data_IF_011666902410
#
_entry.id   IF_011666902410
#
_cell.length_a   1.000
_cell.length_b   1.000
_cell.length_c   1.000
_cell.angle_alpha   90.00
_cell.angle_beta   90.00
_cell.angle_gamma   90.00
#
_symmetry.space_group_name_H-M   'P 1'
#
loop_
_entity.id
_entity.type
_entity.pdbx_description
1 polymer ?
#
# COMPACT_ATOMS: atom_id res chain seq x y z
N UNK A 1 9.11 13.92 -35.90
CA UNK A 1 9.03 12.75 -35.27
C UNK A 1 7.51 12.18 -36.00
N UNK A 2 8.11 11.13 -36.50
CA UNK A 2 6.65 10.06 -36.79
C UNK A 2 6.06 9.39 -36.19
N UNK A 3 5.02 9.76 -35.89
CA UNK A 3 3.72 9.31 -35.68
C UNK A 3 3.24 8.22 -36.11
N UNK A 4 3.50 6.98 -36.13
CA UNK A 4 3.24 5.89 -36.53
C UNK A 4 2.39 4.93 -36.21
N UNK A 5 1.17 4.98 -35.54
CA UNK A 5 0.23 3.47 -35.25
C UNK A 5 -1.18 4.21 -34.19
N UNK A 6 -1.47 5.24 -35.57
CA UNK A 6 -2.95 5.32 -35.37
C UNK A 6 -3.86 3.80 -35.58
N UNK A 7 -4.14 3.36 -33.94
CA UNK A 7 -5.39 2.17 -34.21
C UNK A 7 -6.42 2.33 -34.92
N UNK A 8 -6.48 2.28 -35.98
CA UNK A 8 -8.02 2.17 -36.27
C UNK A 8 -8.85 1.12 -36.35
N UNK A 9 -9.93 1.84 -35.22
CA UNK A 9 -10.77 0.88 -34.60
C UNK A 9 -11.67 0.39 -35.95
N UNK A 10 -11.44 -1.13 -35.86
CA UNK A 10 -12.45 -2.01 -36.73
C UNK A 10 -13.90 -1.99 -36.52
N UNK A 11 -14.58 -1.33 -36.94
CA UNK A 11 -15.82 -1.90 -36.51
C UNK A 11 -16.68 -2.96 -36.66
N UNK A 12 -15.60 -4.47 -37.26
CA UNK A 12 -16.63 -5.42 -37.12
C UNK A 12 -15.47 -6.00 -36.66
N UNK A 13 -15.06 -6.59 -35.72
CA UNK A 13 -14.33 -7.30 -34.87
C UNK A 13 -15.73 -7.95 -34.37
N UNK A 14 -16.08 -9.01 -34.59
CA UNK A 14 -17.02 -9.67 -33.26
C UNK A 14 -16.73 -9.77 -31.95
N UNK A 15 -17.13 -8.98 -31.12
CA UNK A 15 -17.09 -8.46 -29.66
C UNK A 15 -17.43 -10.33 -29.25
N UNK A 16 -15.76 -10.54 -29.27
CA UNK A 16 -15.97 -12.04 -28.37
C UNK A 16 -16.67 -11.39 -27.03
N UNK A 17 -17.48 -11.91 -26.48
CA UNK A 17 -17.63 -12.11 -25.13
C UNK A 17 -16.94 -13.30 -24.61
N UNK A 18 -15.69 -13.17 -24.73
CA UNK A 18 -14.87 -14.30 -23.92
C UNK A 18 -14.97 -13.87 -22.49
N UNK A 19 -16.08 -13.87 -21.79
CA UNK A 19 -15.73 -13.72 -20.32
C UNK A 19 -14.51 -13.99 -20.00
N UNK A 20 -13.39 -12.92 -19.62
CA UNK A 20 -12.49 -12.93 -18.35
C UNK A 20 -12.95 -13.64 -17.16
N UNK A 21 -14.19 -14.20 -16.98
CA UNK A 21 -14.17 -14.54 -15.72
C UNK A 21 -13.97 -16.01 -15.95
N UNK A 22 -12.82 -16.35 -14.76
CA UNK A 22 -12.69 -18.11 -14.42
C UNK A 22 -13.92 -18.60 -14.88
N UNK A 23 -14.07 -19.57 -15.09
CA UNK A 23 -15.43 -20.63 -15.24
C UNK A 23 -15.31 -21.31 -13.52
N UNK A 24 -14.69 -21.41 -12.62
CA UNK A 24 -14.31 -21.63 -11.51
C UNK A 24 -13.91 -19.84 -10.74
N UNK A 25 -13.99 -20.29 -9.13
CA UNK A 25 -14.03 -19.17 -8.15
C UNK A 25 -11.82 -18.84 -7.99
N UNK A 26 -11.68 -18.04 -7.82
CA UNK A 26 -10.46 -17.00 -7.75
C UNK A 26 -9.97 -17.84 -5.97
N UNK A 27 -9.03 -18.51 -6.26
CA UNK A 27 -8.65 -19.09 -4.80
C UNK A 27 -7.60 -18.65 -4.35
N UNK A 28 -8.03 -17.90 -3.10
CA UNK A 28 -6.78 -16.69 -2.59
C UNK A 28 -6.29 -17.40 -1.20
N UNK A 29 -5.41 -17.27 -0.67
CA UNK A 29 -4.54 -17.17 0.44
C UNK A 29 -4.45 -16.27 1.05
N UNK A 30 -4.71 -16.04 2.21
CA UNK A 30 -4.80 -14.78 2.94
C UNK A 30 -3.45 -14.78 3.75
N UNK A 31 -2.43 -13.55 3.79
CA UNK A 31 -1.23 -13.80 4.62
C UNK A 31 -1.03 -12.51 5.88
N UNK A 32 -1.39 -12.68 7.05
CA UNK A 32 -1.91 -11.74 8.31
C UNK A 32 -4.07 -12.27 8.53
N UNK A 33 -4.25 -12.33 9.41
CA UNK A 33 -5.41 -12.43 10.21
C UNK A 33 -6.29 -11.89 11.01
N UNK A 34 -5.13 -10.57 11.10
CA UNK A 34 -5.37 -8.91 11.79
C UNK A 34 -6.59 -8.08 11.26
N UNK A 35 -7.02 -7.45 11.83
CA UNK A 35 -8.36 -6.51 11.37
C UNK A 35 -8.75 -5.82 10.06
N UNK A 36 -7.26 -5.69 9.31
CA UNK A 36 -7.38 -5.93 8.08
C UNK A 36 -7.57 -6.87 6.64
N UNK A 37 -7.40 -7.82 7.42
CA UNK A 37 -7.68 -9.11 6.98
C UNK A 37 -9.10 -9.58 6.50
N UNK A 38 -10.02 -9.22 7.91
CA UNK A 38 -10.87 -9.43 7.90
C UNK A 38 -11.91 -8.96 6.81
N UNK A 39 -11.64 -7.30 6.24
CA UNK A 39 -12.50 -7.00 5.64
C UNK A 39 -12.11 -7.44 3.87
N UNK A 40 -10.41 -7.57 4.18
CA UNK A 40 -10.76 -8.13 2.39
C UNK A 40 -10.96 -9.86 2.49
N UNK A 41 -10.86 -10.97 3.10
CA UNK A 41 -11.98 -12.12 3.06
C UNK A 41 -13.22 -11.55 3.06
N UNK A 42 -13.64 -10.89 3.72
CA UNK A 42 -14.92 -10.95 3.27
C UNK A 42 -15.43 -10.00 2.08
N UNK A 43 -15.05 -9.29 1.53
CA UNK A 43 -14.46 -8.74 0.66
C UNK A 43 -14.39 -9.88 -0.86
N UNK A 44 -13.50 -10.57 -0.65
CA UNK A 44 -13.49 -11.88 -1.93
C UNK A 44 -14.71 -12.71 -1.64
N UNK A 45 -14.98 -13.17 -0.42
CA UNK A 45 -16.61 -13.82 -0.37
C UNK A 45 -17.84 -13.40 -1.23
N UNK A 46 -17.67 -12.08 -0.85
CA UNK A 46 -18.78 -11.10 -1.61
C UNK A 46 -18.79 -11.31 -2.94
N UNK A 47 -17.43 -11.13 -3.39
CA UNK A 47 -16.85 -11.00 -4.90
C UNK A 47 -17.15 -12.48 -5.60
N UNK A 48 -17.20 -13.22 -4.49
CA UNK A 48 -17.20 -14.87 -4.85
C UNK A 48 -16.61 -15.43 -5.33
N UNK A 49 -15.40 -15.10 -4.55
CA UNK A 49 -13.95 -15.93 -4.83
C UNK A 49 -14.20 -16.59 -3.30
N UNK A 50 -13.04 -17.13 -2.82
CA UNK A 50 -12.65 -18.53 -2.25
C UNK A 50 -11.96 -18.29 -1.15
N UNK A 51 -11.89 -18.22 -0.36
CA UNK A 51 -10.62 -18.29 0.74
C UNK A 51 -9.96 -19.99 1.22
N UNK A 52 -8.97 -20.34 0.63
CA UNK A 52 -8.51 -21.73 0.57
C UNK A 52 -7.48 -22.14 1.69
N UNK A 53 -7.02 -20.93 2.16
CA UNK A 53 -5.80 -20.49 3.49
C UNK A 53 -5.31 -19.63 3.98
N UNK A 54 -5.44 -19.40 4.82
CA UNK A 54 -4.89 -18.44 5.86
C UNK A 54 -3.49 -18.81 6.86
N UNK A 55 -2.33 -17.75 6.37
CA UNK A 55 -1.15 -17.87 7.36
C UNK A 55 -1.55 -16.54 8.23
N UNK A 56 -0.72 -16.86 9.59
CA UNK A 56 -0.14 -15.63 10.55
C UNK A 56 1.04 -16.43 11.31
N UNK A 57 1.90 -15.33 12.14
CA UNK A 57 2.71 -15.63 12.96
C UNK A 57 2.19 -15.34 14.35
N UNK A 58 0.38 -14.97 14.33
CA UNK A 58 0.20 -14.82 15.76
C UNK A 58 -0.21 -16.26 16.55
N UNK A 59 0.40 -17.05 17.75
CA UNK A 59 0.21 -18.36 18.18
C UNK A 59 -1.76 -17.96 18.31
N UNK A 60 -1.94 -17.27 18.41
CA UNK A 60 -3.46 -17.07 19.50
C UNK A 60 -4.36 -17.07 18.32
N UNK A 61 -4.27 -17.10 16.46
CA UNK A 61 -5.01 -17.12 16.16
C UNK A 61 -5.11 -18.39 15.37
N UNK A 62 -3.61 -19.15 14.95
CA UNK A 62 -2.95 -20.37 14.60
C UNK A 62 -3.75 -21.75 14.89
N UNK A 63 -4.50 -22.24 14.18
CA UNK A 63 -5.36 -23.23 13.95
C UNK A 63 -6.74 -23.06 14.34
N UNK A 64 -7.22 -21.86 14.26
CA UNK A 64 -8.50 -20.88 14.15
C UNK A 64 -9.29 -20.92 13.11
N UNK A 65 -10.27 -21.43 12.82
CA UNK A 65 -10.97 -21.27 11.64
C UNK A 65 -11.44 -19.72 11.40
N UNK A 66 -11.41 -19.24 9.87
CA UNK A 66 -11.13 -17.89 9.69
C UNK A 66 -12.87 -17.64 9.18
N UNK A 67 -13.54 -18.30 9.21
CA UNK A 67 -14.79 -17.61 10.08
C UNK A 67 -15.24 -17.04 10.97
N UNK A 68 -14.91 -18.17 11.97
CA UNK A 68 -14.39 -17.82 13.20
C UNK A 68 -14.31 -16.32 13.45
N UNK A 69 -12.67 -16.37 13.14
CA UNK A 69 -12.42 -14.88 12.74
C UNK A 69 -13.22 -13.56 12.33
N UNK A 70 -13.68 -13.51 11.28
CA UNK A 70 -14.48 -13.06 10.73
C UNK A 70 -16.09 -12.44 11.52
N UNK A 71 -16.04 -13.25 12.54
CA UNK A 71 -17.33 -13.23 13.25
C UNK A 71 -18.39 -14.08 12.57
N UNK A 72 -18.02 -15.31 11.59
CA UNK A 72 -19.20 -16.22 10.91
C UNK A 72 -18.68 -17.61 11.25
N UNK A 73 -19.91 -18.25 11.01
CA UNK A 73 -19.85 -19.68 11.06
C UNK A 73 -18.64 -20.08 10.30
N UNK A 74 -18.21 -21.34 11.00
CA UNK A 74 -16.78 -21.75 10.44
C UNK A 74 -16.98 -22.31 9.03
N UNK A 75 -15.70 -22.18 8.38
CA UNK A 75 -15.88 -22.47 7.00
C UNK A 75 -14.68 -23.78 6.87
N UNK A 76 -14.26 -24.40 7.85
CA UNK A 76 -13.57 -24.98 7.23
C UNK A 76 -11.82 -24.92 6.98
N UNK A 77 -11.84 -23.82 7.24
CA UNK A 77 -10.22 -23.56 6.82
C UNK A 77 -9.37 -22.92 8.21
N UNK A 78 -8.90 -23.22 8.10
CA UNK A 78 -7.56 -22.78 9.62
C UNK A 78 -6.39 -22.12 9.08
N UNK A 79 -6.38 -21.23 10.13
CA UNK A 79 -4.85 -20.40 10.05
C UNK A 79 -3.62 -21.45 10.35
N UNK A 80 -2.70 -21.59 9.63
CA UNK A 80 -2.12 -22.03 9.50
C UNK A 80 -0.39 -21.09 9.90
N UNK A 81 0.27 -21.88 11.03
CA UNK A 81 1.46 -21.19 10.94
C UNK A 81 2.62 -20.86 9.74
N UNK A 82 3.31 -19.45 9.99
CA UNK A 82 3.96 -18.89 8.89
C UNK A 82 5.06 -20.03 8.28
N UNK A 83 5.66 -20.47 9.20
CA UNK A 83 6.61 -21.60 8.99
C UNK A 83 6.45 -22.95 8.10
N UNK A 84 4.98 -23.08 8.16
CA UNK A 84 4.30 -24.22 7.34
C UNK A 84 3.70 -23.38 5.80
N UNK A 85 4.22 -21.64 5.29
CA UNK A 85 3.05 -21.19 4.47
C UNK A 85 4.12 -21.72 2.92
N UNK A 86 5.15 -22.22 2.94
CA UNK A 86 5.68 -22.67 0.78
C UNK A 86 4.79 -24.46 1.02
N UNK A 87 4.54 -25.07 1.95
CA UNK A 87 4.18 -26.04 2.40
C UNK A 87 2.67 -26.06 1.99
N UNK A 88 1.86 -24.93 2.66
CA UNK A 88 0.54 -24.63 2.69
C UNK A 88 0.25 -24.09 0.88
N UNK A 89 1.08 -22.98 0.36
CA UNK A 89 0.41 -22.52 -0.70
C UNK A 89 0.88 -23.90 -1.83
N UNK A 90 2.03 -24.78 -1.70
CA UNK A 90 2.21 -25.78 -2.65
C UNK A 90 1.24 -26.88 -2.93
N UNK A 91 0.25 -26.78 -1.63
CA UNK A 91 -0.72 -28.00 -1.59
C UNK A 91 -1.90 -27.39 -1.98
N UNK A 92 -2.56 -26.17 -1.30
CA UNK A 92 -3.57 -25.57 -1.65
C UNK A 92 -3.62 -24.89 -3.01
N UNK A 93 -2.32 -24.66 -4.04
CA UNK A 93 -2.34 -23.66 -4.97
C UNK A 93 -3.37 -22.68 -5.03
N UNK A 94 -3.07 -21.49 -4.24
CA UNK A 94 -3.67 -20.60 -4.66
C UNK A 94 -3.78 -19.77 -5.99
N UNK A 95 -4.48 -19.29 -6.41
CA UNK A 95 -4.22 -17.89 -7.86
C UNK A 95 -3.64 -16.56 -7.25
N UNK A 96 -3.66 -16.53 -6.31
CA UNK A 96 -3.58 -15.44 -5.51
C UNK A 96 -3.25 -14.90 -4.22
N UNK A 97 -2.58 -14.62 -3.32
CA UNK A 97 -1.92 -14.41 -2.70
C UNK A 97 -2.62 -12.76 -2.18
N UNK A 98 -3.23 -12.66 -0.55
CA UNK A 98 -3.72 -11.04 -0.49
C UNK A 98 -2.63 -11.01 1.02
N UNK A 99 -1.77 -9.78 1.20
CA UNK A 99 -0.50 -10.37 2.61
C UNK A 99 -1.15 -8.83 2.89
N UNK A 100 -1.54 -8.61 4.59
CA UNK A 100 -2.16 -7.54 5.54
C UNK A 100 -1.65 -7.65 6.61
N UNK A 101 -0.16 -7.83 5.95
CA UNK A 101 0.38 -7.84 8.13
C UNK A 101 1.32 -6.90 8.39
N UNK A 102 2.08 -6.17 7.08
CA UNK A 102 2.91 -4.62 7.96
C UNK A 102 2.78 -3.63 6.62
N UNK A 103 3.47 -2.20 7.23
CA UNK A 103 3.33 -1.17 6.14
C UNK A 103 4.75 -0.92 5.56
N UNK A 104 5.63 -1.59 5.95
CA UNK A 104 7.30 -1.91 5.61
C UNK A 104 7.40 -2.80 4.34
N UNK A 105 7.98 -2.27 3.38
CA UNK A 105 8.12 -3.33 2.66
C UNK A 105 9.31 -4.55 3.13
N UNK A 106 10.33 -3.78 3.64
CA UNK A 106 11.28 -4.65 4.22
C UNK A 106 10.45 -6.03 5.16
N UNK A 107 9.21 -5.81 6.28
CA UNK A 107 8.84 -6.39 6.61
C UNK A 107 7.65 -7.59 5.93
N UNK A 108 6.99 -7.05 4.91
CA UNK A 108 6.02 -7.91 3.99
C UNK A 108 7.27 -9.00 3.16
N UNK A 109 8.57 -8.22 2.92
CA UNK A 109 9.39 -9.05 1.87
C UNK A 109 9.02 -10.88 1.57
N UNK A 110 9.72 -11.42 2.98
CA UNK A 110 9.32 -12.87 2.90
C UNK A 110 8.30 -13.29 2.20
N UNK A 111 6.92 -12.67 2.70
CA UNK A 111 6.05 -13.75 1.94
C UNK A 111 5.88 -12.56 0.76
N UNK A 112 6.31 -11.96 -0.11
CA UNK A 112 6.11 -11.62 -1.45
C UNK A 112 7.16 -12.47 -1.99
N UNK A 113 8.04 -12.14 -1.49
CA UNK A 113 9.72 -13.52 -2.04
C UNK A 113 9.00 -14.62 -1.94
N UNK A 114 7.97 -15.42 -1.40
CA UNK A 114 7.71 -16.68 -1.08
C UNK A 114 6.33 -17.07 -2.13
N UNK A 115 5.60 -15.61 -2.38
CA UNK A 115 4.69 -16.07 -3.94
C UNK A 115 5.67 -15.87 -4.88
N UNK A 116 6.23 -14.79 -4.77
CA UNK A 116 7.05 -14.57 -6.04
C UNK A 116 7.45 -16.03 -6.53
N UNK A 117 8.56 -16.67 -5.65
CA UNK A 117 9.25 -17.76 -5.93
C UNK A 117 8.34 -19.25 -6.29
N UNK A 118 7.12 -19.14 -6.02
CA UNK A 118 6.30 -20.48 -6.07
C UNK A 118 5.23 -19.82 -7.32
N UNK A 119 5.60 -18.35 -7.62
CA UNK A 119 4.86 -18.08 -9.18
C UNK A 119 3.34 -17.75 -8.68
N UNK A 120 2.89 -17.52 -7.93
CA UNK A 120 1.59 -16.87 -7.15
C UNK A 120 1.75 -15.56 -7.08
N UNK A 121 0.62 -15.05 -7.95
CA UNK A 121 0.39 -13.62 -7.88
C UNK A 121 0.08 -13.12 -6.40
N UNK A 122 0.29 -12.18 -6.09
CA UNK A 122 0.19 -11.55 -4.50
C UNK A 122 -0.31 -10.02 -4.66
N UNK A 123 -0.95 -9.39 -3.89
CA UNK A 123 -1.33 -8.25 -3.60
C UNK A 123 -1.39 -8.08 -2.25
N UNK A 124 -0.65 -6.71 -2.04
CA UNK A 124 -0.32 -6.60 -0.46
C UNK A 124 -1.27 -4.76 -0.19
N UNK A 125 -1.87 -4.96 1.05
CA UNK A 125 -2.03 -3.73 1.51
C UNK A 125 -0.49 -3.14 2.23
N UNK A 126 0.12 -3.52 1.91
CA UNK A 126 1.47 -2.75 2.56
C UNK A 126 2.04 -1.51 1.68
N UNK A 127 1.91 -0.06 2.84
CA UNK A 127 1.72 0.94 1.81
C UNK A 127 2.85 1.45 1.42
N UNK A 128 4.03 1.31 1.87
CA UNK A 128 5.25 1.18 0.49
C UNK A 128 5.28 0.52 -0.53
N UNK A 129 4.87 -0.58 -0.43
CA UNK A 129 4.47 -1.37 -1.92
C UNK A 129 4.08 -0.64 -3.06
N UNK A 130 3.30 0.57 -2.84
CA UNK A 130 2.82 0.72 -3.71
C UNK A 130 3.64 1.59 -4.82
N UNK A 131 4.61 1.87 -4.54
CA UNK A 131 5.46 2.32 -5.75
C UNK A 131 6.91 2.28 -4.81
N UNK A 132 7.53 0.94 -4.35
CA UNK A 132 8.32 1.06 -3.99
C UNK A 132 10.01 1.35 -4.40
N UNK A 133 10.01 2.00 -5.94
CA UNK A 133 10.96 1.77 -6.59
C UNK A 133 11.66 3.08 -6.24
N UNK A 134 10.50 4.27 -5.55
CA UNK A 134 10.98 5.70 -4.91
C UNK A 134 11.38 5.55 -3.56
N UNK A 135 11.34 4.24 -2.71
CA UNK A 135 11.90 4.18 -1.30
C UNK A 135 12.71 3.20 -0.85
N UNK A 136 12.58 2.08 -1.76
CA UNK A 136 13.47 0.93 -1.51
C UNK A 136 13.59 -0.01 -2.71
N UNK A 137 14.40 0.53 -3.83
CA UNK A 137 14.72 0.33 -5.22
C UNK A 137 15.37 -1.25 -5.23
N UNK A 138 15.76 -1.69 -4.20
CA UNK A 138 17.01 -2.74 -3.93
C UNK A 138 15.59 -3.89 -3.58
N UNK A 139 15.03 -3.88 -2.55
CA UNK A 139 14.76 -4.94 -2.32
C UNK A 139 12.78 -5.28 -3.52
N UNK A 140 12.76 -4.03 -4.19
CA UNK A 140 11.74 -4.17 -4.96
C UNK A 140 12.34 -4.47 -6.18
N UNK A 141 13.68 -4.30 -6.69
CA UNK A 141 14.68 -4.93 -7.78
C UNK A 141 14.27 -6.71 -7.60
N UNK A 142 14.42 -7.30 -6.51
CA UNK A 142 14.65 -8.74 -6.09
C UNK A 142 13.56 -8.93 -6.30
N UNK A 143 12.32 -8.31 -5.82
CA UNK A 143 10.60 -9.15 -6.05
C UNK A 143 10.64 -9.04 -7.46
N UNK A 144 10.85 -7.98 -8.16
CA UNK A 144 10.14 -7.99 -9.41
C UNK A 144 11.15 -9.10 -10.84
N UNK A 145 12.62 -8.51 -10.24
CA UNK A 145 13.57 -9.82 -10.62
C UNK A 145 12.65 -11.36 -10.65
N UNK A 146 12.43 -11.70 -9.71
CA UNK A 146 12.07 -12.84 -9.32
C UNK A 146 10.23 -12.96 -10.03
N UNK A 147 9.43 -12.35 -9.54
CA UNK A 147 8.10 -12.39 -10.27
C UNK A 147 8.30 -11.96 -11.87
N UNK A 148 9.24 -11.17 -12.78
CA UNK A 148 9.72 -12.01 -13.89
C UNK A 148 9.75 -13.27 -14.37
N UNK A 149 10.79 -13.94 -13.99
CA UNK A 149 11.13 -14.89 -13.81
C UNK A 149 9.96 -16.17 -13.46
N UNK A 150 9.54 -15.99 -12.69
CA UNK A 150 8.08 -17.36 -12.78
C UNK A 150 6.94 -16.88 -12.99
N UNK A 151 6.67 -15.38 -13.98
CA UNK A 151 5.44 -14.94 -14.39
C UNK A 151 4.46 -14.45 -13.86
N UNK A 152 4.52 -14.59 -12.60
CA UNK A 152 3.48 -14.29 -11.85
C UNK A 152 3.69 -12.24 -11.62
N UNK A 153 2.31 -11.99 -10.97
CA UNK A 153 2.25 -10.59 -10.63
C UNK A 153 2.33 -9.85 -9.11
N UNK A 154 3.16 -9.06 -8.64
CA UNK A 154 3.31 -8.97 -7.30
C UNK A 154 3.01 -7.35 -7.64
N UNK A 155 1.89 -7.00 -6.24
CA UNK A 155 1.58 -5.57 -6.38
C UNK A 155 1.19 -4.96 -5.07
N UNK A 156 1.71 -3.78 -4.96
CA UNK A 156 1.01 -3.10 -3.50
C UNK A 156 -0.56 -2.45 -4.20
N UNK A 157 -1.30 -2.75 -3.27
CA UNK A 157 -3.04 -2.27 -3.48
C UNK A 157 -3.69 -1.19 -2.45
N UNK A 158 -4.92 -0.35 -2.82
CA UNK A 158 -5.51 0.10 -1.63
C UNK A 158 -5.91 1.25 -2.65
N UNK A 159 -6.35 2.30 -1.71
CA UNK A 159 -7.28 3.50 -2.38
C UNK A 159 -6.27 4.50 -2.94
N UNK A 160 -4.98 4.52 -2.34
CA UNK A 160 -4.08 5.09 -3.35
C UNK A 160 -3.55 4.73 -4.79
N UNK A 161 -3.92 3.71 -4.76
CA UNK A 161 -4.01 2.77 -6.54
C UNK A 161 -5.17 3.44 -6.75
N UNK A 162 -6.08 3.62 -6.55
CA UNK A 162 -7.44 4.26 -7.48
C UNK A 162 -7.74 5.37 -7.45
N UNK A 163 -7.41 6.02 -6.37
CA UNK A 163 -7.57 7.71 -6.42
C UNK A 163 -6.34 8.27 -7.02
N UNK A 164 -5.41 8.07 -6.63
CA UNK A 164 -3.87 9.09 -7.40
C UNK A 164 -3.14 8.16 -8.61
N UNK A 165 -3.58 6.68 -9.10
CA UNK A 165 -2.56 6.12 -9.48
C UNK A 165 -4.09 5.83 -11.02
N UNK A 166 -5.15 5.91 -10.43
CA UNK A 166 -6.13 5.93 -11.92
C UNK A 166 -6.59 6.85 -11.83
N UNK A 167 -7.44 7.71 -11.10
CA UNK A 167 -8.70 8.84 -11.15
C UNK A 167 -7.48 9.60 -11.44
N UNK A 168 -6.25 10.72 -10.42
CA UNK A 168 -5.87 11.84 -10.87
C UNK A 168 -5.05 11.33 -11.93
N UNK A 169 -4.42 10.28 -12.45
CA UNK A 169 -4.07 10.06 -13.51
C UNK A 169 -4.53 10.80 -14.49
N UNK A 170 -5.68 9.81 -14.80
CA UNK A 170 -6.45 10.08 -15.93
C UNK A 170 -7.07 11.56 -15.97
N UNK A 171 -7.35 11.87 -15.10
CA UNK A 171 -7.86 13.46 -14.91
C UNK A 171 -6.87 14.41 -15.88
N UNK A 172 -5.22 14.29 -14.99
CA UNK A 172 -4.09 14.57 -15.94
C UNK A 172 -3.81 14.64 -17.25
N UNK A 173 -3.83 13.19 -17.28
CA UNK A 173 -3.89 12.49 -19.33
C UNK A 173 -5.12 13.46 -19.55
N UNK A 174 -5.74 13.66 -19.46
CA UNK A 174 -6.84 14.39 -20.35
C UNK A 174 -7.08 15.59 -20.26
N UNK A 175 -5.93 16.41 -19.85
CA UNK A 175 -6.11 17.93 -19.97
C UNK A 175 -4.56 18.45 -20.84
N UNK A 176 -5.06 19.22 -21.21
CA UNK A 176 -4.10 19.86 -22.52
C UNK A 176 -3.56 20.36 -22.05
N UNK A 177 -3.19 20.79 -20.81
CA UNK A 177 -1.51 21.59 -20.34
C UNK A 177 -1.98 21.27 -19.13
N UNK A 178 -0.53 21.06 -17.74
CA UNK A 178 -0.18 20.79 -16.96
C UNK A 178 0.65 21.84 -16.51
N UNK A 179 0.59 22.47 -15.18
CA UNK A 179 1.56 23.03 -14.64
C UNK A 179 1.76 22.78 -13.14
N UNK A 180 0.77 22.53 -12.34
CA UNK A 180 0.98 21.72 -11.40
C UNK A 180 -0.46 21.18 -11.02
N UNK A 181 -0.17 19.91 -10.06
CA UNK A 181 -1.48 18.63 -9.92
C UNK A 181 -1.20 19.08 -8.44
N UNK A 182 -2.52 19.18 -7.45
CA UNK A 182 -2.46 19.14 -6.22
C UNK A 182 -3.35 18.62 -5.54
N UNK A 183 -3.25 17.60 -4.78
CA UNK A 183 -4.18 16.65 -3.88
C UNK A 183 -3.87 16.55 -2.82
N UNK A 184 -5.07 16.06 -1.73
CA UNK A 184 -5.12 16.17 -0.32
C UNK A 184 -5.89 14.72 -0.29
N UNK A 185 -5.72 14.00 1.43
CA UNK A 185 -6.64 13.45 1.72
C UNK A 185 -6.61 12.86 3.06
N UNK A 186 -7.41 12.99 3.53
CA UNK A 186 -7.27 13.23 5.48
C UNK A 186 -8.25 12.16 5.77
N UNK A 187 -8.13 11.36 6.81
CA UNK A 187 -8.59 10.32 7.44
C UNK A 187 -8.38 9.91 9.10
N UNK A 188 -8.87 9.75 9.85
CA UNK A 188 -9.53 9.72 11.42
C UNK A 188 -8.58 8.71 12.05
N UNK A 189 -7.48 9.00 12.31
CA UNK A 189 -6.53 7.77 12.83
C UNK A 189 -6.92 7.17 14.18
N UNK A 190 -8.32 7.43 14.55
CA UNK A 190 -9.05 6.61 15.48
C UNK A 190 -9.34 5.29 15.16
N UNK A 191 -9.58 5.51 13.90
CA UNK A 191 -10.99 4.45 13.11
C UNK A 191 -9.18 3.31 12.46
N UNK A 192 -7.96 3.83 12.87
CA UNK A 192 -6.75 2.75 12.18
C UNK A 192 -6.05 2.05 13.68
N UNK A 193 -6.09 2.20 14.71
CA UNK A 193 -6.26 2.13 15.62
C UNK A 193 -4.43 2.38 16.37
N UNK A 194 -3.95 2.09 18.29
CA UNK A 194 -3.41 2.78 18.56
C UNK A 194 -1.38 3.22 17.55
N UNK A 195 -1.21 2.03 16.77
CA UNK A 195 0.01 1.87 16.67
C UNK A 195 0.10 3.25 14.98
N UNK A 196 -0.98 3.37 15.05
CA UNK A 196 -1.26 4.39 13.28
C UNK A 196 -1.04 5.93 14.19
N UNK A 197 -2.02 6.03 15.20
CA UNK A 197 -1.92 7.26 15.87
C UNK A 197 -1.10 7.53 16.44
N UNK A 198 0.12 6.55 17.11
CA UNK A 198 1.24 7.00 17.80
C UNK A 198 2.48 7.15 16.98
N UNK A 199 2.38 6.17 15.92
CA UNK A 199 2.96 6.91 14.44
C UNK A 199 2.94 8.30 13.63
N UNK A 200 2.21 8.67 14.13
CA UNK A 200 1.51 9.97 13.51
C UNK A 200 1.66 11.20 14.49
N UNK A 201 1.96 10.66 15.67
CA UNK A 201 2.23 11.79 16.82
C UNK A 201 0.90 12.14 17.43
N UNK A 202 0.17 11.03 17.56
CA UNK A 202 -1.24 11.53 18.58
C UNK A 202 -0.82 11.35 20.09
N UNK A 203 -1.38 12.68 20.95
CA UNK A 203 -0.76 12.62 22.10
C UNK A 203 0.42 13.31 22.34
N UNK A 204 1.45 13.51 21.25
CA UNK A 204 2.79 14.22 21.78
C UNK A 204 2.62 15.82 22.03
N UNK A 205 2.99 16.43 22.76
CA UNK A 205 3.21 18.13 22.40
C UNK A 205 3.57 18.39 21.21
N UNK A 206 4.14 19.33 21.22
CA UNK A 206 4.55 20.32 19.84
C UNK A 206 6.08 19.95 20.14
N UNK A 207 7.10 20.56 20.94
CA UNK A 207 7.95 19.90 21.24
C UNK A 207 8.36 18.50 20.66
N UNK A 208 7.55 17.51 21.44
CA UNK A 208 7.97 16.09 21.08
C UNK A 208 7.77 15.64 20.16
N UNK A 209 6.76 15.76 19.26
CA UNK A 209 6.17 16.11 17.74
C UNK A 209 7.51 16.34 16.86
N UNK A 210 7.87 17.36 17.35
CA UNK A 210 9.06 18.25 16.22
C UNK A 210 10.57 16.94 16.53
N UNK A 211 10.50 16.69 17.75
CA UNK A 211 11.76 15.95 17.83
C UNK A 211 11.38 14.41 16.87
N UNK A 212 10.27 13.31 17.65
CA UNK A 212 9.89 12.58 17.30
C UNK A 212 9.41 12.19 16.05
N UNK A 213 8.71 12.64 15.29
CA UNK A 213 7.83 12.50 14.30
C UNK A 213 8.60 13.52 12.74
N UNK A 214 8.92 15.08 13.02
CA UNK A 214 9.11 16.07 12.06
C UNK A 214 10.81 16.22 11.83
N UNK A 215 11.59 15.38 12.72
CA UNK A 215 12.94 15.25 12.59
C UNK A 215 13.53 14.93 11.13
N UNK A 216 12.82 13.82 10.95
CA UNK A 216 12.89 13.41 9.53
C UNK A 216 13.00 14.15 8.45
N UNK A 217 12.52 15.44 8.63
CA UNK A 217 12.66 16.39 7.69
C UNK A 217 13.59 17.35 7.39
N UNK A 218 14.49 17.01 8.27
CA UNK A 218 15.76 17.92 8.40
C UNK A 218 16.96 17.14 8.38
N UNK A 219 16.91 15.76 7.76
CA UNK A 219 18.13 15.51 7.35
C UNK A 219 18.19 15.73 5.83
N UNK A 220 19.70 15.66 5.27
CA UNK A 220 20.16 16.43 4.06
C UNK A 220 19.80 15.41 3.42
N UNK A 221 19.60 15.72 1.36
CA UNK A 221 19.52 14.83 0.84
C UNK A 221 19.99 13.40 0.37
N UNK A 222 21.27 13.61 0.79
CA UNK A 222 22.21 12.68 0.67
C UNK A 222 21.88 11.66 1.95
N UNK A 223 21.91 11.86 2.97
CA UNK A 223 21.90 11.19 3.88
C UNK A 223 20.28 10.29 3.76
N UNK A 224 19.48 11.18 3.44
CA UNK A 224 17.43 10.64 3.27
C UNK A 224 17.73 9.24 2.48
N UNK A 225 18.84 9.86 1.18
CA UNK A 225 18.64 8.90 -0.18
C UNK A 225 19.50 7.76 0.51
N UNK A 226 20.51 7.53 1.36
CA UNK A 226 21.75 6.36 2.26
C UNK A 226 20.93 5.66 2.88
N UNK A 227 19.57 6.15 3.86
CA UNK A 227 18.85 5.56 4.65
C UNK A 227 17.54 4.71 3.74
N UNK A 228 17.00 5.42 2.34
CA UNK A 228 16.48 4.94 1.65
C UNK A 228 16.90 3.68 1.06
N UNK A 229 18.28 4.22 0.62
CA UNK A 229 18.91 2.61 0.16
C UNK A 229 19.17 1.32 0.65
N UNK A 230 19.28 1.77 2.21
CA UNK A 230 19.29 0.74 3.72
C UNK A 230 18.12 0.21 3.57
N UNK A 231 17.07 0.50 2.95
CA UNK A 231 15.72 0.14 3.37
C UNK A 231 14.96 0.68 4.81
N UNK A 232 15.84 1.42 5.65
CA UNK A 232 15.49 1.70 6.90
C UNK A 232 14.67 2.80 6.77
N UNK A 233 14.32 3.79 5.86
CA UNK A 233 13.63 4.39 5.84
C UNK A 233 12.44 4.42 5.01
N UNK A 234 11.16 4.65 5.72
CA UNK A 234 9.75 4.93 5.40
C UNK A 234 9.48 6.75 5.05
N UNK A 235 9.54 7.28 3.98
CA UNK A 235 8.74 8.64 3.78
C UNK A 235 7.57 8.30 3.88
N UNK A 236 7.06 9.03 3.50
CA UNK A 236 5.37 9.45 3.61
C UNK A 236 4.61 8.65 2.84
N UNK A 237 3.58 8.05 2.37
CA UNK A 237 3.09 7.13 1.12
C UNK A 237 3.23 8.17 0.22
N UNK A 238 2.90 9.36 0.51
CA UNK A 238 2.74 10.65 -0.56
C UNK A 238 4.01 10.40 -1.22
N UNK A 239 5.08 10.37 -0.89
CA UNK A 239 6.81 10.22 -1.59
C UNK A 239 6.95 9.32 -2.56
N UNK A 240 5.83 8.20 -2.54
CA UNK A 240 5.89 7.23 -3.20
C UNK A 240 4.63 7.21 -4.48
N UNK A 241 3.55 8.32 -3.72
CA UNK A 241 2.44 8.25 -4.72
C UNK A 241 3.00 9.53 -6.20
N UNK A 242 3.95 10.87 -5.76
CA UNK A 242 4.48 11.42 -6.59
C UNK A 242 5.28 10.85 -7.50
N UNK A 243 6.26 9.94 -6.68
CA UNK A 243 7.14 9.12 -7.96
C UNK A 243 6.42 8.53 -9.15
N UNK A 244 5.40 7.88 -8.61
CA UNK A 244 4.27 7.29 -9.37
C UNK A 244 3.53 8.10 -10.48
N UNK A 245 3.40 8.98 -9.63
CA UNK A 245 2.92 10.21 -10.76
C UNK A 245 3.82 10.63 -11.79
N UNK A 246 4.81 10.89 -11.24
CA UNK A 246 5.66 11.30 -12.16
C UNK A 246 5.48 9.61 -13.37
N UNK A 247 6.32 9.00 -13.04
CA UNK A 247 6.70 7.77 -13.44
C UNK A 247 5.85 7.69 -15.08
N UNK A 248 3.98 7.09 -14.44
CA UNK A 248 3.16 7.62 -15.10
C UNK A 248 2.43 8.11 -16.12
N UNK A 249 2.98 9.53 -15.94
CA UNK A 249 2.76 11.12 -16.91
C UNK A 249 3.80 10.98 -17.30
N UNK A 250 5.24 10.41 -17.61
CA UNK A 250 6.63 10.45 -18.32
C UNK A 250 7.15 11.54 -17.85
N UNK A 251 7.17 11.87 -16.63
CA UNK A 251 7.48 13.19 -16.06
C UNK A 251 9.32 12.60 -15.01
N UNK A 252 10.28 13.83 -15.25
CA UNK A 252 11.15 13.77 -14.26
C UNK A 252 11.34 13.81 -13.79
N UNK A 253 11.70 13.57 -12.27
CA UNK A 253 11.81 14.33 -11.17
C UNK A 253 13.01 15.00 -11.15
N UNK A 254 12.92 16.12 -10.60
CA UNK A 254 14.21 17.07 -10.26
C UNK A 254 14.59 17.31 -8.88
N UNK A 255 13.58 17.32 -8.46
CA UNK A 255 13.84 17.28 -6.77
C UNK A 255 12.02 16.45 -5.65
N UNK A 256 12.35 16.32 -5.09
CA UNK A 256 11.35 15.63 -4.15
C UNK A 256 11.57 16.17 -2.45
N UNK A 257 10.73 16.62 -1.73
CA UNK A 257 10.70 17.66 -0.51
C UNK A 257 9.63 16.73 0.17
N UNK A 258 9.55 16.80 1.77
CA UNK A 258 8.68 16.37 2.27
C UNK A 258 8.55 17.31 3.63
N UNK A 259 7.20 17.96 4.72
CA UNK A 259 7.24 18.76 5.23
C UNK A 259 6.03 18.02 6.40
N UNK A 260 6.51 16.96 7.26
CA UNK A 260 5.82 17.22 8.31
C UNK A 260 5.07 17.86 8.95
N UNK A 261 3.78 18.29 9.59
CA UNK A 261 3.11 19.36 10.63
C UNK A 261 2.11 19.06 11.15
N UNK A 262 2.57 19.05 12.75
CA UNK A 262 1.42 18.40 13.86
C UNK A 262 0.00 18.92 13.50
N UNK A 263 -1.21 18.60 13.31
CA UNK A 263 -2.68 18.91 13.47
C UNK A 263 -2.89 18.23 14.66
N UNK A 264 -3.46 20.08 15.04
CA UNK A 264 -3.88 20.25 16.28
C UNK A 264 -4.91 20.79 16.52
N UNK A 265 -5.63 20.55 17.80
CA UNK A 265 -7.27 20.79 17.85
C UNK A 265 -7.17 22.00 19.07
N UNK A 266 -8.39 22.77 19.40
CA UNK A 266 -8.18 24.05 20.27
C UNK A 266 -8.94 24.25 21.26
N UNK A 267 -9.39 22.79 21.63
CA UNK A 267 -10.34 22.08 22.93
C UNK A 267 -9.48 20.80 23.36
N UNK A 268 -9.47 20.44 24.41
CA UNK A 268 -9.09 18.93 25.03
C UNK A 268 -10.14 17.98 24.15
N UNK A 269 -9.36 16.91 23.95
CA UNK A 269 -10.06 15.70 23.15
C UNK A 269 -9.94 14.36 23.73
N UNK A 270 -10.58 13.83 24.03
CA UNK A 270 -10.53 12.49 24.34
C UNK A 270 -10.01 11.26 23.34
N UNK A 271 -9.09 10.98 22.84
CA UNK A 271 -8.93 9.77 22.15
C UNK A 271 -8.95 8.43 22.63
N UNK A 272 -10.21 7.74 22.28
CA UNK A 272 -11.03 6.28 22.51
C UNK A 272 -9.47 4.95 22.05
N UNK A 273 -8.37 5.75 21.06
CA UNK A 273 -7.35 4.84 20.83
C UNK A 273 -6.11 4.53 21.36
N UNK A 274 -5.90 5.96 22.24
CA UNK A 274 -4.84 6.28 23.31
C UNK A 274 -5.45 5.77 24.27
N UNK A 275 -6.70 5.92 24.62
CA UNK A 275 -7.30 5.88 26.42
C UNK A 275 -7.06 7.01 26.95
N UNK A 276 -6.61 8.26 26.27
CA UNK A 276 -6.22 9.32 27.28
C UNK A 276 -6.50 10.63 26.37
N UNK A 277 -6.61 11.45 27.25
CA UNK A 277 -7.31 12.97 26.79
C UNK A 277 -6.38 13.63 25.96
N UNK A 278 -6.04 14.11 24.41
CA UNK A 278 -5.15 14.80 24.36
C UNK A 278 -5.56 16.38 24.58
N UNK A 279 -4.26 16.92 24.81
CA UNK A 279 -4.63 18.18 25.42
C UNK A 279 -4.65 19.31 24.62
N UNK A 280 -5.17 20.32 24.31
CA UNK A 280 -5.65 21.77 23.73
C UNK A 280 -4.22 22.06 22.77
N UNK A 281 -4.28 21.84 21.84
CA UNK A 281 -2.76 22.49 21.66
C UNK A 281 -1.73 21.33 20.89
N UNK A 282 -1.83 20.63 21.69
CA UNK A 282 -0.53 18.93 21.63
C UNK A 282 -1.42 18.58 19.96
N UNK A 283 -0.55 17.36 19.79
CA UNK A 283 -0.83 17.27 18.55
C UNK A 283 -1.75 16.15 18.45
N UNK A 284 -2.96 16.01 17.41
CA UNK A 284 -3.50 14.80 17.44
C UNK A 284 -3.28 14.43 16.25
N UNK A 285 -2.39 14.22 15.71
CA UNK A 285 -2.29 13.55 14.29
C UNK A 285 -1.30 14.52 13.35
N UNK A 286 -1.33 13.96 12.29
CA UNK A 286 0.20 14.92 11.42
C UNK A 286 -0.63 15.03 9.87
N UNK A 287 -0.33 16.31 9.85
CA UNK A 287 -0.09 16.23 7.99
C UNK A 287 1.30 16.32 7.50
N UNK A 288 1.24 15.35 6.33
CA UNK A 288 2.70 15.18 5.55
C UNK A 288 2.10 15.69 4.14
N UNK A 289 3.31 16.49 3.64
CA UNK A 289 2.96 17.01 2.62
C UNK A 289 4.50 17.11 1.47
N UNK A 290 3.83 16.37 0.52
CA UNK A 290 5.00 16.04 -0.11
C UNK A 290 5.14 16.79 -1.70
N UNK A 291 6.21 17.46 -1.71
CA UNK A 291 6.40 18.71 -3.13
C UNK A 291 7.93 17.91 -3.45
N UNK A 292 6.75 17.63 -5.27
CA UNK A 292 8.13 17.11 -6.26
C UNK A 292 7.80 18.20 -7.51
N UNK A 293 8.95 18.58 -7.73
CA UNK A 293 9.35 19.41 -9.12
C UNK A 293 10.27 18.61 -10.00
N UNK A 294 9.36 18.53 -11.08
CA UNK A 294 9.85 18.04 -12.41
C UNK A 294 11.11 18.89 -13.48
N UNK A 295 11.54 18.22 -14.13
CA UNK A 295 12.38 18.65 -14.91
C UNK A 295 11.33 19.66 -16.32
N UNK A 296 10.33 19.14 -16.28
CA UNK A 296 9.10 19.30 -17.79
C UNK A 296 8.11 20.89 -17.04
N UNK A 297 8.91 21.21 -15.74
CA UNK A 297 8.31 22.34 -14.76
C UNK A 297 6.81 22.20 -14.30
N UNK A 298 6.92 20.53 -13.85
CA UNK A 298 5.29 20.58 -13.59
C UNK A 298 5.59 20.09 -11.75
N UNK A 299 4.72 20.85 -11.16
CA UNK A 299 4.73 20.76 -9.33
C UNK A 299 3.61 19.96 -9.02
N UNK A 300 4.27 18.98 -8.00
CA UNK A 300 2.85 17.27 -7.58
C UNK A 300 3.47 17.88 -6.13
N UNK A 301 2.07 18.76 -5.82
CA UNK A 301 1.79 18.63 -4.12
C UNK A 301 0.82 17.94 -4.01
N UNK A 302 1.65 16.89 -2.80
CA UNK A 302 0.38 15.73 -2.15
C UNK A 302 0.50 15.95 -1.20
#
# INVERSE_FOLDING_TARGET
FPCQNLILFQPNLPYRKERLFMDRKVRVIQFGTGKMAVYTMRYVLEKGGEVVGAIDVNPNVIGKDIGTIMGKTEMGVKVTALENAEETIRTLKPDIAIVTTMSLLNDVKDALMLCAKLGVNAITTCEEAFFPWNSNPQVTKEIDDLAKQTGCTITGSGYQDIYWGQLITSIAGSTQKITKIKGSSSYNVEDYGIALAKAHGSGLTLDEFDKQVASVDRISDEERQKIIESGKYLPSYMWNVNGWLCSKLGLTVKSQTQKTIPTTYKEDIYSSTLGTTVKAGDATGMSAVVTTETEEGITIES
#
